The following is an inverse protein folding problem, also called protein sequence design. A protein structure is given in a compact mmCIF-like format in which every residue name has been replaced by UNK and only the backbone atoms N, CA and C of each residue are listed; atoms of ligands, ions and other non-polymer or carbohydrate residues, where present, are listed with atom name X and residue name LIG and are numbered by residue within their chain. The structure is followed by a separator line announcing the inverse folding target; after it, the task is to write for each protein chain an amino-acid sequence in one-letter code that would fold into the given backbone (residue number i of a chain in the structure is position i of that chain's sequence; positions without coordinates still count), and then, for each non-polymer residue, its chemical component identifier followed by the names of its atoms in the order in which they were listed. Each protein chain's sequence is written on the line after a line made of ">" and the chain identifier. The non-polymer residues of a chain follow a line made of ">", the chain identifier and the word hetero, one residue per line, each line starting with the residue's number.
data_IF_601405112841
#
_entry.id   IF_601405112841
#
_cell.length_a   1.000
_cell.length_b   1.000
_cell.length_c   1.000
_cell.angle_alpha   90.00
_cell.angle_beta   90.00
_cell.angle_gamma   90.00
#
_symmetry.space_group_name_H-M   'P 1'
#
loop_
_entity.id
_entity.type
_entity.pdbx_description
1 polymer ?
#
# COMPACT_ATOMS: atom_id res chain seq x y z
N UNK A 1 9.56 -5.79 55.76
CA UNK A 1 9.86 -4.47 55.40
C UNK A 1 8.54 -5.03 54.47
N UNK A 2 7.32 -5.63 54.63
CA UNK A 2 6.15 -6.18 53.86
C UNK A 2 5.93 -5.20 52.00
N UNK A 3 6.39 -5.91 51.03
CA UNK A 3 6.45 -5.24 50.08
C UNK A 3 4.96 -4.85 49.21
N UNK A 4 4.78 -3.35 49.70
CA UNK A 4 3.06 -3.17 49.54
C UNK A 4 3.01 -2.80 47.82
N UNK A 5 4.07 -3.11 46.83
CA UNK A 5 4.18 -3.16 45.57
C UNK A 5 3.60 -4.41 44.95
N UNK A 6 3.86 -5.48 45.64
CA UNK A 6 3.91 -6.83 45.12
C UNK A 6 2.19 -7.01 44.26
N UNK A 7 1.03 -6.34 45.44
CA UNK A 7 -0.32 -7.05 45.18
C UNK A 7 -0.88 -6.07 43.60
N UNK A 8 0.30 -4.71 43.41
CA UNK A 8 -0.30 -3.75 42.44
C UNK A 8 0.28 -4.91 41.00
N UNK A 9 1.54 -5.55 41.58
CA UNK A 9 2.24 -5.87 40.25
C UNK A 9 1.58 -7.02 39.73
N UNK A 10 0.79 -7.82 40.77
CA UNK A 10 -0.31 -9.07 40.31
C UNK A 10 -1.67 -8.35 39.81
N UNK A 11 -1.94 -7.42 40.12
CA UNK A 11 -3.23 -6.95 39.26
C UNK A 11 -2.93 -5.99 37.96
N UNK A 12 -2.02 -5.45 38.04
CA UNK A 12 -1.46 -5.10 36.44
C UNK A 12 -0.95 -6.49 35.29
N UNK A 13 -0.42 -7.70 35.98
CA UNK A 13 -0.35 -9.01 35.03
C UNK A 13 -1.76 -9.61 34.83
N UNK A 14 -2.72 -9.58 36.31
CA UNK A 14 -4.08 -9.98 35.68
C UNK A 14 -4.57 -9.47 34.78
N UNK A 15 -4.66 -7.76 34.87
CA UNK A 15 -5.47 -7.41 33.33
C UNK A 15 -4.95 -7.63 32.05
N UNK A 16 -3.68 -7.49 31.99
CA UNK A 16 -3.28 -8.17 30.66
C UNK A 16 -3.72 -9.82 30.23
N UNK A 17 -3.64 -10.56 30.95
CA UNK A 17 -3.86 -11.58 30.79
C UNK A 17 -5.83 -12.42 30.32
N UNK A 18 -6.46 -10.83 31.02
CA UNK A 18 -7.96 -11.52 30.40
C UNK A 18 -8.40 -10.76 29.08
N UNK A 19 -7.38 -9.88 28.58
CA UNK A 19 -7.63 -9.33 27.31
C UNK A 19 -7.02 -9.83 25.77
N UNK A 20 -6.50 -10.60 26.20
CA UNK A 20 -5.45 -12.02 25.37
C UNK A 20 -6.96 -13.02 24.56
N UNK A 21 -8.13 -13.11 25.36
CA UNK A 21 -8.85 -14.20 25.03
C UNK A 21 -9.86 -13.78 23.97
N UNK A 22 -10.02 -12.10 23.81
CA UNK A 22 -11.21 -12.08 22.82
C UNK A 22 -11.21 -11.78 21.65
N UNK A 23 -10.04 -12.24 20.63
CA UNK A 23 -9.60 -11.95 19.36
C UNK A 23 -9.43 -13.24 18.63
N UNK A 24 -10.30 -14.22 19.35
CA UNK A 24 -10.97 -15.22 18.20
C UNK A 24 -12.29 -15.55 17.89
N UNK A 25 -12.12 -14.77 15.98
CA UNK A 25 -13.10 -15.00 15.60
C UNK A 25 -13.52 -16.44 15.06
N UNK A 26 -14.51 -16.55 14.89
CA UNK A 26 -15.09 -17.57 14.16
C UNK A 26 -15.30 -18.34 12.68
N UNK A 27 -13.92 -19.19 13.02
CA UNK A 27 -13.39 -19.71 11.70
C UNK A 27 -14.63 -19.82 10.67
N UNK A 28 -15.23 -18.72 9.65
CA UNK A 28 -16.12 -18.87 8.53
C UNK A 28 -15.32 -19.61 7.27
N UNK A 29 -15.86 -21.12 7.04
CA UNK A 29 -15.62 -22.09 6.30
C UNK A 29 -15.58 -21.69 4.80
N UNK A 30 -14.78 -21.18 3.79
CA UNK A 30 -15.18 -20.37 2.35
C UNK A 30 -15.90 -21.88 2.12
N UNK A 31 -17.07 -21.49 1.50
CA UNK A 31 -17.89 -22.45 0.71
C UNK A 31 -16.62 -22.18 -0.39
N UNK A 32 -16.77 -23.48 -1.35
CA UNK A 32 -15.73 -23.61 -2.23
C UNK A 32 -16.33 -23.06 -3.46
N UNK A 33 -15.91 -22.32 -3.71
CA UNK A 33 -16.35 -21.01 -5.07
C UNK A 33 -15.71 -21.72 -6.43
N UNK A 34 -16.38 -22.23 -7.12
CA UNK A 34 -16.09 -23.03 -8.73
C UNK A 34 -14.67 -21.66 -8.68
N UNK A 35 -14.20 -22.45 -9.51
CA UNK A 35 -12.73 -22.08 -10.68
C UNK A 35 -13.45 -21.40 -11.68
N UNK A 36 -12.91 -19.54 -11.68
CA UNK A 36 -13.37 -19.17 -12.89
C UNK A 36 -12.20 -18.32 -13.28
N UNK A 37 -12.05 -18.24 -14.50
CA UNK A 37 -11.03 -17.81 -15.00
C UNK A 37 -11.36 -16.40 -15.87
N UNK A 38 -11.04 -15.23 -15.51
CA UNK A 38 -11.38 -14.05 -16.34
C UNK A 38 -10.15 -13.47 -16.98
N UNK A 39 -10.32 -13.56 -18.08
CA UNK A 39 -8.84 -12.39 -19.09
C UNK A 39 -9.79 -10.87 -19.27
N UNK A 40 -8.62 -10.08 -18.66
CA UNK A 40 -9.14 -8.83 -18.18
C UNK A 40 -7.80 -7.94 -19.53
N UNK A 41 -8.44 -6.83 -19.88
CA UNK A 41 -7.77 -6.24 -21.29
C UNK A 41 -8.27 -4.96 -21.15
N UNK A 42 -7.19 -4.25 -20.91
CA UNK A 42 -7.20 -2.52 -20.27
C UNK A 42 -5.72 -2.13 -20.93
N UNK A 43 -5.40 -0.66 -21.28
CA UNK A 43 -4.15 0.31 -21.39
C UNK A 43 -3.81 1.28 -20.01
N UNK A 44 -2.65 1.00 -19.14
CA UNK A 44 -1.45 1.68 -18.50
C UNK A 44 -1.53 2.90 -18.96
N UNK A 45 -1.83 4.38 -18.09
CA UNK A 45 -1.25 5.58 -18.52
C UNK A 45 -0.29 6.05 -17.70
N UNK A 46 0.75 5.78 -17.92
CA UNK A 46 2.28 6.38 -17.10
C UNK A 46 2.17 7.97 -17.39
N UNK A 47 1.78 8.87 -16.59
CA UNK A 47 1.73 10.49 -17.14
C UNK A 47 2.76 11.25 -16.13
N UNK A 48 4.09 11.32 -16.64
CA UNK A 48 5.14 12.10 -15.92
C UNK A 48 5.09 13.55 -16.13
N UNK A 49 4.52 14.07 -17.17
CA UNK A 49 4.94 15.62 -16.99
C UNK A 49 3.16 16.37 -17.36
N UNK A 50 2.92 17.48 -17.71
CA UNK A 50 1.83 18.25 -18.08
C UNK A 50 1.66 18.81 -16.22
N UNK A 51 0.18 19.50 -16.05
CA UNK A 51 -0.24 19.85 -14.92
C UNK A 51 -1.25 18.76 -14.08
N UNK A 52 -1.27 17.66 -14.30
CA UNK A 52 -2.15 16.36 -13.53
C UNK A 52 -1.22 14.72 -13.90
N UNK A 53 -0.13 15.39 -13.37
CA UNK A 53 0.80 13.95 -13.64
C UNK A 53 0.41 12.88 -12.95
N UNK A 54 0.44 11.41 -12.94
CA UNK A 54 0.21 10.51 -12.50
C UNK A 54 1.20 9.57 -11.78
N UNK A 55 2.32 10.01 -11.90
CA UNK A 55 3.51 9.58 -11.35
C UNK A 55 4.06 11.09 -10.77
N UNK A 56 4.97 10.53 -9.57
CA UNK A 56 5.57 11.04 -8.75
C UNK A 56 6.91 11.05 -8.06
N UNK A 57 7.77 11.62 -8.35
CA UNK A 57 9.22 10.92 -7.60
C UNK A 57 8.74 11.03 -6.32
N UNK A 58 9.50 10.51 -5.42
CA UNK A 58 8.98 9.82 -4.10
C UNK A 58 10.71 10.19 -3.38
N UNK A 59 11.45 9.18 -4.15
CA UNK A 59 13.01 9.22 -4.02
C UNK A 59 13.92 9.34 -4.88
N UNK A 60 15.14 9.88 -4.74
CA UNK A 60 16.03 9.72 -5.93
C UNK A 60 17.50 9.81 -5.62
N UNK A 61 18.59 8.73 -6.16
CA UNK A 61 19.86 8.92 -5.45
C UNK A 61 20.34 9.87 -5.55
N UNK A 62 21.31 11.03 -4.99
CA UNK A 62 21.94 11.83 -5.52
C UNK A 62 23.13 11.34 -6.33
N UNK A 63 23.03 12.80 -7.32
CA UNK A 63 23.84 12.20 -8.21
C UNK A 63 25.10 13.56 -8.41
N UNK A 64 26.52 12.67 -8.61
CA UNK A 64 27.59 13.50 -8.63
C UNK A 64 27.74 14.63 -9.46
N UNK A 65 27.01 14.28 -10.62
CA UNK A 65 27.74 15.35 -11.95
C UNK A 65 26.16 16.79 -12.07
N UNK A 66 24.95 16.24 -11.81
CA UNK A 66 24.22 17.30 -12.02
C UNK A 66 23.35 17.99 -11.02
N UNK A 67 23.48 19.22 -10.99
CA UNK A 67 22.08 19.53 -10.03
C UNK A 67 20.76 19.69 -10.50
N UNK A 68 20.66 19.46 -11.35
CA UNK A 68 19.12 19.49 -12.34
C UNK A 68 18.24 17.64 -11.89
N UNK A 69 17.65 18.33 -10.64
CA UNK A 69 16.06 17.24 -10.45
C UNK A 69 15.40 16.84 -11.69
N UNK A 70 15.69 17.24 -12.30
CA UNK A 70 15.17 16.39 -13.78
C UNK A 70 15.66 15.76 -14.68
N UNK A 71 17.17 16.02 -14.14
CA UNK A 71 17.98 14.78 -15.00
C UNK A 71 18.43 13.05 -13.94
N UNK A 72 17.49 13.23 -13.22
CA UNK A 72 17.97 12.31 -12.15
C UNK A 72 17.72 11.05 -12.77
N UNK A 73 18.70 9.95 -12.08
CA UNK A 73 18.82 8.59 -12.84
C UNK A 73 17.97 8.26 -13.10
N UNK A 74 18.00 7.61 -13.85
CA UNK A 74 16.70 6.08 -13.80
C UNK A 74 16.68 4.79 -13.01
N UNK A 75 18.15 4.59 -12.21
CA UNK A 75 18.37 3.66 -11.53
C UNK A 75 18.40 4.14 -10.24
N UNK A 76 17.72 3.77 -9.58
CA UNK A 76 17.12 3.69 -7.78
C UNK A 76 16.56 4.76 -7.43
N UNK A 77 15.65 5.67 -8.92
CA UNK A 77 14.60 6.65 -8.42
C UNK A 77 13.02 5.85 -8.29
N UNK A 78 12.54 6.55 -7.12
CA UNK A 78 11.27 5.52 -6.50
C UNK A 78 9.92 6.53 -7.19
N UNK A 79 8.96 6.11 -7.36
CA UNK A 79 7.67 7.04 -8.09
C UNK A 79 6.68 6.31 -7.16
N UNK A 80 5.96 7.02 -6.56
CA UNK A 80 4.46 6.26 -6.38
C UNK A 80 3.65 6.59 -7.32
N UNK A 81 3.03 5.74 -7.75
CA UNK A 81 1.83 6.15 -8.64
C UNK A 81 0.27 6.09 -8.72
N UNK A 82 -0.93 6.66 -9.11
CA UNK A 82 -2.34 6.60 -9.17
C UNK A 82 -2.44 6.41 -10.68
N UNK A 83 -2.06 6.00 -12.03
CA UNK A 83 -2.07 5.57 -13.28
C UNK A 83 -3.25 4.97 -13.37
N UNK A 84 -4.15 5.92 -14.19
CA UNK A 84 -5.50 5.32 -14.48
C UNK A 84 -4.94 3.92 -15.68
N UNK A 85 -6.04 2.88 -15.71
CA UNK A 85 -6.38 2.01 -16.61
C UNK A 85 -7.58 2.45 -17.03
N UNK A 86 -7.56 1.98 -19.07
CA UNK A 86 -8.50 2.57 -19.75
C UNK A 86 -9.06 1.29 -20.22
N UNK A 87 -10.21 1.62 -21.17
CA UNK A 87 -10.60 0.14 -21.86
C UNK A 87 -9.68 0.03 -23.06
N UNK A 88 -9.48 1.61 -23.72
CA UNK A 88 -9.11 1.50 -24.89
C UNK A 88 -7.23 2.71 -24.99
N UNK A 89 -6.56 2.80 -26.03
CA UNK A 89 -5.73 3.52 -26.27
C UNK A 89 -5.42 5.03 -26.08
N UNK A 90 -7.20 5.66 -26.53
CA UNK A 90 -6.92 6.34 -26.34
C UNK A 90 -7.31 7.14 -24.89
N UNK A 91 -6.65 8.91 -24.73
CA UNK A 91 -7.52 9.15 -23.66
C UNK A 91 -8.59 9.86 -23.38
N UNK A 92 -9.41 9.78 -23.78
CA UNK A 92 -10.96 9.98 -23.95
C UNK A 92 -11.51 8.87 -23.56
N UNK A 93 -10.93 7.58 -23.91
CA UNK A 93 -11.82 6.42 -23.16
C UNK A 93 -12.12 5.90 -21.82
N UNK A 94 -12.98 5.49 -21.44
CA UNK A 94 -13.61 5.20 -20.19
C UNK A 94 -12.36 4.33 -19.17
N UNK A 95 -12.57 5.05 -17.99
CA UNK A 95 -11.47 4.39 -16.96
C UNK A 95 -12.23 3.64 -16.06
N UNK A 96 -11.60 2.11 -15.98
CA UNK A 96 -12.13 1.34 -15.69
C UNK A 96 -11.61 1.06 -14.36
N UNK A 97 -10.37 1.34 -13.59
CA UNK A 97 -9.65 1.50 -12.16
C UNK A 97 -7.99 2.25 -12.60
N UNK A 98 -7.59 1.91 -11.55
CA UNK A 98 -5.82 3.12 -11.25
C UNK A 98 -5.59 1.81 -10.81
N UNK A 99 -4.02 1.63 -11.22
CA UNK A 99 -2.78 1.11 -11.10
C UNK A 99 -1.94 1.88 -9.68
N UNK A 100 -2.16 1.02 -8.18
CA UNK A 100 -1.70 1.76 -7.46
C UNK A 100 -0.63 0.54 -6.46
#
# INVERSE_FOLDING_TARGET
>A
MENKFTPILVLFLCINLVNCGYYKSKKIVPHKLPNKVTHLHFYYFDIHTGNNPSAVIVAHPNQTSDKNPKKSSLFGTVYAIDNPLREGPEETSNVVGNAQ
#
